data_IF_210064584874
#
_entry.id   IF_210064584874
#
_cell.length_a   1.000
_cell.length_b   1.000
_cell.length_c   1.000
_cell.angle_alpha   90.00
_cell.angle_beta   90.00
_cell.angle_gamma   90.00
#
_symmetry.space_group_name_H-M   'P 1'
#
loop_
_entity.id
_entity.type
_entity.pdbx_description
1 polymer ?
#
# COMPACT_ATOMS: atom_id res chain seq x y z
N UNK A 1 8.96 -0.12 42.22
CA UNK A 1 7.61 -0.99 42.42
C UNK A 1 7.12 -0.96 40.68
N UNK A 2 7.50 -1.31 39.64
CA UNK A 2 7.73 -2.77 39.17
C UNK A 2 6.69 -3.41 39.68
N UNK A 3 5.71 -3.12 39.00
CA UNK A 3 3.81 -4.21 38.84
C UNK A 3 4.11 -5.03 37.54
N UNK A 4 4.67 -5.88 38.19
CA UNK A 4 5.16 -6.82 37.26
C UNK A 4 3.84 -7.90 37.30
N UNK A 5 3.07 -7.76 36.81
CA UNK A 5 1.48 -8.40 36.47
C UNK A 5 2.26 -9.85 35.34
N UNK A 6 2.38 -10.85 36.57
CA UNK A 6 2.55 -12.14 36.09
C UNK A 6 1.22 -12.87 35.72
N UNK A 7 1.00 -12.61 34.64
CA UNK A 7 -0.31 -13.34 33.76
C UNK A 7 0.37 -14.49 33.91
N UNK A 8 -0.14 -15.40 34.19
CA UNK A 8 0.18 -17.09 34.19
C UNK A 8 0.49 -17.42 32.68
N UNK A 9 1.13 -17.75 32.12
CA UNK A 9 1.30 -18.60 31.11
C UNK A 9 0.61 -19.82 30.89
N UNK A 10 0.11 -20.19 32.32
CA UNK A 10 -0.51 -21.60 32.00
C UNK A 10 -1.84 -21.45 31.89
N UNK A 11 -2.64 -20.11 32.24
CA UNK A 11 -3.93 -20.10 31.96
C UNK A 11 -4.41 -19.83 30.60
N UNK A 12 -3.51 -20.02 29.64
CA UNK A 12 -4.10 -19.04 28.20
C UNK A 12 -4.95 -20.52 27.61
N UNK A 13 -6.37 -20.64 26.95
CA UNK A 13 -6.60 -21.80 26.52
C UNK A 13 -5.87 -22.54 25.21
N UNK A 14 -6.05 -23.81 25.43
CA UNK A 14 -4.94 -24.66 24.26
C UNK A 14 -5.20 -24.20 23.27
N UNK A 15 -5.88 -23.58 22.48
CA UNK A 15 -6.30 -23.54 21.00
C UNK A 15 -5.80 -21.62 20.54
N UNK A 16 -5.39 -21.14 21.48
CA UNK A 16 -4.76 -19.85 21.21
C UNK A 16 -3.30 -20.17 22.01
N UNK A 17 -2.86 -20.95 22.56
CA UNK A 17 -0.86 -21.41 22.53
C UNK A 17 -0.29 -21.38 21.06
N UNK A 18 0.45 -20.83 20.91
CA UNK A 18 1.25 -20.64 20.08
C UNK A 18 2.08 -22.01 20.24
N UNK A 19 1.92 -23.21 19.60
CA UNK A 19 2.58 -24.83 19.54
C UNK A 19 4.20 -24.14 19.17
N UNK A 20 4.90 -25.13 19.88
CA UNK A 20 6.17 -25.14 20.28
C UNK A 20 6.81 -25.82 19.40
N UNK A 21 7.58 -25.65 18.34
CA UNK A 21 7.99 -26.07 16.95
C UNK A 21 8.20 -25.33 15.90
N UNK A 22 8.61 -25.85 15.03
CA UNK A 22 9.28 -25.45 13.66
C UNK A 22 8.31 -26.04 12.36
N UNK A 23 7.57 -26.41 12.93
CA UNK A 23 6.52 -27.31 11.94
C UNK A 23 4.75 -27.31 11.99
N UNK A 24 4.66 -25.83 13.10
CA UNK A 24 3.40 -25.17 13.07
C UNK A 24 3.41 -24.44 11.88
N UNK A 25 2.54 -23.51 11.04
CA UNK A 25 1.85 -22.36 10.75
C UNK A 25 0.99 -21.84 11.54
N UNK A 26 1.12 -20.80 11.43
CA UNK A 26 0.01 -19.44 12.08
C UNK A 26 -0.43 -19.40 10.85
N UNK A 27 -1.79 -19.89 10.58
CA UNK A 27 -2.31 -19.18 9.47
C UNK A 27 -3.92 -18.51 9.82
N UNK A 28 -3.89 -16.86 8.94
CA UNK A 28 -4.95 -16.32 10.15
C UNK A 28 -5.85 -16.55 8.62
N UNK A 29 -6.87 -16.46 8.72
CA UNK A 29 -8.46 -16.76 7.92
C UNK A 29 -9.10 -15.68 8.13
N UNK A 30 -10.21 -15.52 7.58
CA UNK A 30 -11.41 -14.71 7.78
C UNK A 30 -12.29 -15.27 8.80
N UNK A 31 -11.63 -16.50 9.40
CA UNK A 31 -12.99 -17.30 10.92
C UNK A 31 -11.57 -17.48 11.68
N UNK A 32 -10.44 -16.33 11.68
CA UNK A 32 -9.68 -16.30 12.47
C UNK A 32 -8.23 -16.44 12.43
N UNK A 33 -7.27 -16.76 13.75
CA UNK A 33 -6.30 -16.98 13.86
C UNK A 33 -5.82 -18.53 14.14
N UNK A 34 -5.62 -19.72 13.42
CA UNK A 34 -5.19 -20.84 13.12
C UNK A 34 -3.77 -21.62 13.66
N UNK A 35 -3.46 -22.65 13.85
CA UNK A 35 -2.15 -23.07 14.54
C UNK A 35 -2.16 -24.38 13.89
N UNK A 36 -1.54 -24.54 12.61
CA UNK A 36 -1.52 -25.81 11.85
C UNK A 36 -0.52 -26.45 11.53
N UNK A 37 -0.54 -27.80 11.39
CA UNK A 37 0.32 -28.72 11.09
C UNK A 37 0.89 -28.58 9.85
N UNK A 38 1.98 -28.07 9.12
CA UNK A 38 1.98 -28.09 7.52
C UNK A 38 2.97 -28.46 7.37
N UNK A 39 3.01 -29.47 6.56
CA UNK A 39 4.65 -30.41 6.09
C UNK A 39 4.48 -29.98 4.47
N UNK A 40 5.96 -29.71 3.85
CA UNK A 40 5.69 -29.42 2.81
C UNK A 40 6.41 -30.55 2.23
N UNK A 41 6.10 -30.86 0.72
CA UNK A 41 6.05 -32.04 0.09
C UNK A 41 7.51 -31.76 -0.80
N UNK A 42 8.07 -33.22 -0.04
CA UNK A 42 9.84 -33.30 -0.04
C UNK A 42 9.87 -33.83 -1.41
N UNK A 43 8.94 -34.10 -2.54
CA UNK A 43 9.17 -34.61 -3.99
C UNK A 43 10.62 -34.19 -4.75
N UNK A 44 11.05 -35.10 -5.26
CA UNK A 44 12.24 -34.46 -6.39
C UNK A 44 12.31 -33.33 -6.99
N UNK A 45 10.73 -33.07 -7.25
CA UNK A 45 10.29 -32.35 -8.37
C UNK A 45 9.08 -31.38 -7.67
N UNK A 46 9.58 -31.39 -5.94
CA UNK A 46 8.51 -30.07 -5.18
C UNK A 46 8.79 -28.69 -5.84
N UNK A 47 7.83 -28.04 -5.81
CA UNK A 47 8.29 -26.61 -5.75
C UNK A 47 8.97 -26.02 -4.24
N UNK A 48 9.58 -24.85 -4.19
CA UNK A 48 9.83 -24.37 -3.09
C UNK A 48 8.50 -24.02 -2.06
N UNK A 49 9.27 -23.87 -0.79
CA UNK A 49 8.18 -24.33 0.61
C UNK A 49 6.76 -23.03 0.88
N UNK A 50 7.70 -21.38 -0.02
CA UNK A 50 6.52 -20.70 0.21
C UNK A 50 5.40 -20.88 -1.61
N UNK A 51 6.55 -21.35 -2.28
CA UNK A 51 5.25 -21.52 -3.84
C UNK A 51 4.46 -22.59 -3.16
N UNK A 52 4.55 -23.75 -2.62
CA UNK A 52 3.37 -24.55 -2.09
C UNK A 52 2.66 -24.39 -1.39
N UNK A 53 2.72 -22.98 -0.57
CA UNK A 53 2.20 -22.60 0.40
C UNK A 53 1.22 -21.38 -0.89
N UNK A 54 1.45 -21.18 -1.69
CA UNK A 54 0.66 -20.50 -2.71
C UNK A 54 -0.55 -21.22 -3.82
N UNK A 55 0.21 -22.26 -3.94
CA UNK A 55 -0.89 -23.25 -4.47
C UNK A 55 -1.83 -23.75 -3.45
N UNK A 56 -1.42 -23.87 -2.27
CA UNK A 56 -2.97 -23.88 -1.21
C UNK A 56 -3.31 -22.40 -0.60
N UNK A 57 -3.22 -21.57 -1.70
CA UNK A 57 -4.05 -20.31 -1.54
C UNK A 57 -3.54 -19.77 -0.35
N UNK A 58 -2.47 -19.74 0.56
CA UNK A 58 -1.23 -19.45 1.44
C UNK A 58 -0.85 -18.49 0.99
N UNK A 59 -1.11 -17.12 1.52
CA UNK A 59 0.46 -15.98 0.98
C UNK A 59 1.39 -16.38 2.31
N UNK A 60 2.65 -16.70 2.55
CA UNK A 60 3.45 -16.23 3.53
C UNK A 60 3.95 -14.75 3.85
N UNK A 61 4.25 -14.84 4.98
CA UNK A 61 4.17 -13.31 5.51
C UNK A 61 6.52 -13.33 5.12
N UNK A 62 6.87 -14.51 4.81
CA UNK A 62 8.00 -14.82 4.71
C UNK A 62 8.58 -15.47 3.29
N UNK A 63 9.44 -15.87 3.04
CA UNK A 63 9.99 -16.64 1.64
C UNK A 63 10.57 -17.32 2.02
N UNK A 64 11.52 -17.47 2.80
CA UNK A 64 12.55 -18.33 3.27
C UNK A 64 12.11 -19.50 3.93
N UNK A 65 11.96 -19.06 5.21
CA UNK A 65 11.28 -19.73 6.33
C UNK A 65 9.80 -19.36 7.06
N UNK A 66 8.92 -19.35 6.38
CA UNK A 66 7.70 -19.26 6.65
C UNK A 66 7.24 -19.77 7.78
N UNK A 67 6.67 -18.82 8.90
CA UNK A 67 6.12 -19.35 10.02
C UNK A 67 4.45 -19.16 10.14
N UNK A 68 4.41 -17.92 9.46
CA UNK A 68 2.66 -17.16 9.44
C UNK A 68 2.55 -17.30 8.09
N UNK A 69 1.32 -17.69 7.26
CA UNK A 69 0.76 -17.61 6.14
C UNK A 69 -1.18 -16.91 6.04
N UNK A 70 -0.99 -16.29 5.52
CA UNK A 70 -2.96 -15.44 5.46
C UNK A 70 -3.32 -15.85 4.44
N UNK A 71 -4.16 -16.37 4.50
CA UNK A 71 -5.62 -17.09 3.67
C UNK A 71 -5.86 -16.12 2.14
N UNK A 72 -5.71 -16.18 0.99
CA UNK A 72 -6.31 -15.52 0.25
C UNK A 72 -7.62 -15.09 0.41
N UNK A 73 -8.09 -15.69 1.36
CA UNK A 73 -10.09 -14.55 1.72
C UNK A 73 -9.84 -13.85 2.83
N UNK A 74 -8.79 -14.44 3.98
CA UNK A 74 -8.56 -12.79 4.59
C UNK A 74 -7.92 -11.64 3.61
N UNK A 75 -6.87 -11.74 2.80
CA UNK A 75 -6.14 -10.57 2.09
C UNK A 75 -7.58 -10.18 1.63
N UNK A 76 -8.65 -10.96 0.88
CA UNK A 76 -9.75 -10.28 -0.24
C UNK A 76 -10.42 -9.43 0.75
N UNK A 77 -11.11 -10.25 1.60
CA UNK A 77 -11.65 -9.67 2.68
C UNK A 77 -11.36 -8.54 3.71
N UNK A 78 -9.78 -8.42 3.92
CA UNK A 78 -9.39 -6.82 4.38
C UNK A 78 -9.40 -5.86 3.49
N UNK A 79 -8.94 -6.41 2.04
CA UNK A 79 -9.31 -5.05 0.79
C UNK A 79 -10.63 -4.42 0.67
N UNK A 80 -11.58 -5.54 0.70
CA UNK A 80 -13.11 -5.20 0.77
C UNK A 80 -13.45 -3.94 1.94
N UNK A 81 -13.12 -4.60 3.00
CA UNK A 81 -13.74 -3.69 4.48
C UNK A 81 -12.77 -2.10 4.32
N UNK A 82 -11.49 -1.90 3.87
CA UNK A 82 -10.51 -1.23 3.64
C UNK A 82 -11.24 0.19 3.07
N UNK A 83 -11.80 -0.60 1.55
CA UNK A 83 -12.32 0.31 0.54
C UNK A 83 -13.82 0.53 0.76
N UNK A 84 -14.87 -0.21 0.75
CA UNK A 84 -16.08 -0.22 1.94
C UNK A 84 -16.54 0.40 2.79
N UNK A 85 -15.56 0.02 3.81
CA UNK A 85 -15.58 0.58 5.28
C UNK A 85 -14.94 1.14 5.67
N UNK A 86 -13.93 1.48 4.67
CA UNK A 86 -12.77 2.74 5.61
C UNK A 86 -12.29 1.83 6.68
N UNK A 87 -12.06 0.91 7.20
CA UNK A 87 -11.70 0.29 8.28
C UNK A 87 -10.13 0.33 8.30
N UNK A 88 -9.51 0.41 9.56
CA UNK A 88 -8.26 0.62 9.43
C UNK A 88 -7.61 -0.92 9.97
N UNK A 89 -6.65 -1.23 9.21
CA UNK A 89 -5.77 -2.51 9.39
C UNK A 89 -5.54 -3.20 10.76
N UNK A 90 -5.73 -1.71 11.77
CA UNK A 90 -5.69 -2.03 12.89
C UNK A 90 -6.79 -2.53 13.73
N UNK A 91 -8.00 -2.42 13.50
CA UNK A 91 -9.71 -2.75 13.62
C UNK A 91 -9.76 -3.90 12.92
N UNK A 92 -9.79 -3.94 11.67
CA UNK A 92 -9.58 -5.02 11.11
C UNK A 92 -9.09 -5.98 11.42
N UNK A 93 -7.77 -6.52 12.00
CA UNK A 93 -7.27 -6.83 12.99
C UNK A 93 -7.50 -7.32 14.30
N UNK A 94 -8.36 -6.45 14.98
CA UNK A 94 -8.70 -5.71 16.55
C UNK A 94 -10.43 -7.28 15.96
N UNK A 95 -10.84 -6.82 14.39
CA UNK A 95 -12.11 -7.75 14.61
C UNK A 95 -11.48 -9.61 14.42
N UNK A 96 -10.49 -9.70 13.75
CA UNK A 96 -9.96 -11.43 13.65
C UNK A 96 -10.20 -11.71 14.89
N UNK A 97 -9.61 -11.07 16.17
CA UNK A 97 -9.15 -11.43 17.28
C UNK A 97 -10.23 -11.77 17.98
N UNK A 98 -11.33 -10.88 17.71
CA UNK A 98 -12.50 -11.05 18.65
C UNK A 98 -12.83 -12.79 17.85
N UNK A 99 -12.98 -12.85 16.57
CA UNK A 99 -13.07 -13.84 15.47
C UNK A 99 -12.98 -14.97 16.41
N UNK A 100 -11.57 -15.14 16.49
CA UNK A 100 -10.37 -15.98 17.18
C UNK A 100 -11.02 -16.61 18.46
N UNK A 101 -10.89 -15.37 18.96
CA UNK A 101 -11.43 -15.52 20.43
C UNK A 101 -12.35 -13.98 21.01
N UNK A 102 -13.09 -14.43 21.06
CA UNK A 102 -14.49 -13.25 21.67
C UNK A 102 -14.42 -13.17 23.12
N UNK A 103 -13.96 -14.15 23.77
CA UNK A 103 -13.86 -13.84 25.51
C UNK A 103 -12.01 -13.45 25.71
N UNK A 104 -11.27 -13.90 25.10
CA UNK A 104 -10.18 -13.48 25.60
C UNK A 104 -9.20 -12.74 24.29
N UNK A 105 -9.46 -11.80 23.43
CA UNK A 105 -8.85 -11.46 22.31
C UNK A 105 -7.88 -10.56 22.12
N UNK A 106 -7.52 -10.66 23.43
CA UNK A 106 -5.64 -10.13 23.71
C UNK A 106 -5.13 -11.07 24.08
N UNK A 107 -5.19 -12.89 23.95
CA UNK A 107 -4.76 -13.41 23.79
C UNK A 107 -4.11 -14.22 22.90
N UNK A 108 -4.94 -13.27 22.01
CA UNK A 108 -4.88 -14.02 20.31
C UNK A 108 -3.56 -13.24 19.79
N UNK A 109 -2.52 -14.30 19.41
CA UNK A 109 -1.12 -13.88 18.67
C UNK A 109 -1.36 -12.58 17.83
N UNK A 110 -0.42 -11.44 17.72
CA UNK A 110 -0.43 -9.97 17.04
C UNK A 110 0.34 -11.03 15.71
N UNK A 111 -0.26 -10.63 14.46
CA UNK A 111 0.46 -10.96 13.48
C UNK A 111 -0.28 -9.30 12.36
N UNK A 112 -0.30 -8.49 12.85
CA UNK A 112 -1.07 -7.14 12.69
C UNK A 112 0.19 -6.86 11.37
N UNK A 113 1.34 -6.60 11.67
CA UNK A 113 2.89 -6.23 11.47
C UNK A 113 2.88 -7.02 10.15
N UNK A 114 2.76 -8.07 9.79
CA UNK A 114 2.52 -9.18 8.76
C UNK A 114 1.47 -8.98 7.72
N UNK A 115 0.43 -8.92 8.61
CA UNK A 115 -1.00 -8.59 7.64
C UNK A 115 -0.76 -7.39 6.42
N UNK A 116 -0.41 -6.17 7.23
CA UNK A 116 -0.50 -4.90 6.69
C UNK A 116 0.91 -5.28 5.41
N UNK A 117 2.05 -5.74 5.79
CA UNK A 117 3.02 -6.30 4.56
C UNK A 117 2.64 -7.07 3.65
N UNK A 118 1.93 -8.34 3.91
CA UNK A 118 1.44 -8.93 3.00
C UNK A 118 -0.18 -8.49 2.28
N UNK A 119 -0.38 -7.68 2.71
CA UNK A 119 -1.76 -7.07 2.36
C UNK A 119 -0.93 -5.82 1.15
N UNK A 120 0.31 -5.48 1.22
CA UNK A 120 0.69 -4.36 0.30
C UNK A 120 1.39 -5.63 -0.96
N UNK A 121 1.56 -6.53 -0.72
CA UNK A 121 2.23 -7.39 -1.57
C UNK A 121 1.19 -7.86 -2.17
N UNK A 122 -0.05 -8.31 -1.58
CA UNK A 122 -1.38 -9.08 -2.77
C UNK A 122 -2.03 -7.94 -3.14
N UNK A 123 -2.23 -6.10 -2.85
CA UNK A 123 -2.33 -5.24 -3.78
C UNK A 123 -1.79 -5.53 -4.77
N UNK A 124 -0.21 -5.37 -5.00
CA UNK A 124 0.47 -5.19 -6.08
C UNK A 124 0.10 -6.27 -6.60
N UNK A 125 0.53 -7.79 -6.32
CA UNK A 125 0.09 -8.98 -7.40
C UNK A 125 -1.27 -8.93 -7.87
N UNK A 126 -2.45 -8.25 -7.09
CA UNK A 126 -3.93 -7.86 -8.06
C UNK A 126 -3.70 -7.15 -8.85
N UNK A 127 -2.91 -5.72 -8.91
CA UNK A 127 -2.74 -5.01 -9.91
C UNK A 127 -1.88 -5.72 -11.14
N UNK A 128 -0.60 -5.91 -10.91
CA UNK A 128 -0.29 -6.78 -11.94
C UNK A 128 -0.92 -7.48 -12.69
N UNK A 129 -2.00 -8.78 -11.85
CA UNK A 129 -2.53 -9.22 -12.81
C UNK A 129 -3.73 -8.42 -13.64
N UNK A 130 -4.74 -7.51 -12.82
CA UNK A 130 -5.34 -7.14 -13.77
C UNK A 130 -4.56 -5.63 -14.76
N UNK A 131 -3.43 -5.83 -14.74
CA UNK A 131 -2.93 -4.97 -15.81
C UNK A 131 -2.19 -5.64 -16.76
N UNK A 132 -2.66 -7.14 -16.79
CA UNK A 132 -1.67 -8.19 -17.49
C UNK A 132 -0.19 -8.50 -17.54
N UNK A 133 0.29 -7.91 -16.95
CA UNK A 133 1.92 -7.99 -16.06
C UNK A 133 1.76 -9.44 -15.55
N UNK A 134 2.80 -10.39 -16.00
CA UNK A 134 3.25 -11.63 -15.01
C UNK A 134 3.61 -11.37 -13.91
N UNK A 135 4.78 -10.34 -14.29
CA UNK A 135 5.78 -9.81 -13.33
C UNK A 135 5.93 -8.40 -12.97
N UNK A 136 6.53 -7.87 -12.20
CA UNK A 136 6.86 -6.39 -11.88
C UNK A 136 8.25 -5.97 -12.79
N UNK A 137 9.05 -6.94 -13.49
CA UNK A 137 10.11 -6.42 -14.67
C UNK A 137 9.70 -5.95 -15.76
N UNK A 138 8.77 -6.82 -15.87
CA UNK A 138 7.60 -6.42 -17.63
C UNK A 138 7.16 -4.84 -17.52
N UNK A 139 7.37 -4.36 -16.58
CA UNK A 139 6.10 -3.01 -15.88
C UNK A 139 7.49 -2.09 -16.48
N UNK A 140 7.50 -1.58 -17.89
CA UNK A 140 8.61 -1.26 -18.31
C UNK A 140 8.32 0.76 -18.40
N UNK A 141 7.41 0.87 -18.91
CA UNK A 141 7.03 2.25 -18.87
C UNK A 141 6.03 3.39 -17.48
N UNK A 142 6.21 4.25 -17.61
CA UNK A 142 6.25 5.23 -16.21
C UNK A 142 4.24 5.02 -16.09
N UNK A 143 3.84 4.70 -15.32
CA UNK A 143 2.51 4.67 -14.75
C UNK A 143 1.71 3.15 -15.34
N UNK A 144 2.59 2.46 -15.86
CA UNK A 144 1.89 1.19 -16.74
C UNK A 144 1.23 0.40 -15.85
N UNK A 145 1.30 0.27 -14.71
CA UNK A 145 0.07 -0.26 -13.55
C UNK A 145 -1.04 0.46 -13.47
N UNK A 146 -1.12 1.43 -13.86
CA UNK A 146 -2.70 2.26 -14.02
C UNK A 146 -3.21 2.40 -14.53
N UNK A 147 -4.55 2.67 -14.83
CA UNK A 147 -5.46 3.30 -16.31
C UNK A 147 -5.43 4.63 -16.64
N UNK A 148 -5.45 5.67 -17.36
CA UNK A 148 -5.94 6.76 -17.57
C UNK A 148 -7.70 6.72 -17.51
N UNK A 149 -7.90 7.91 -17.75
CA UNK A 149 -9.81 7.64 -17.78
C UNK A 149 -9.83 7.06 -19.60
N UNK A 150 -10.75 6.21 -18.92
CA UNK A 150 -11.50 5.55 -20.38
C UNK A 150 -12.10 5.73 -21.47
N UNK A 151 -13.09 7.05 -20.51
CA UNK A 151 -13.50 8.01 -21.19
C UNK A 151 -12.54 9.37 -21.81
N UNK A 152 -11.87 9.72 -21.58
CA UNK A 152 -11.42 10.83 -21.86
C UNK A 152 -10.35 10.43 -23.32
N UNK A 153 -9.99 11.52 -24.51
CA UNK A 153 -10.13 11.32 -25.86
C UNK A 153 -8.10 10.72 -25.72
N UNK A 154 -8.21 9.65 -25.96
CA UNK A 154 -6.86 9.01 -26.28
C UNK A 154 -6.79 8.35 -27.47
N UNK A 155 -5.70 8.74 -28.47
CA UNK A 155 -5.14 9.13 -29.58
C UNK A 155 -4.27 7.43 -29.72
N UNK A 156 -4.77 6.42 -30.68
CA UNK A 156 -4.43 5.14 -30.99
C UNK A 156 -5.10 4.30 -29.74
N UNK A 157 -5.64 4.50 -28.76
CA UNK A 157 -6.20 3.48 -28.02
C UNK A 157 -8.01 3.82 -28.42
N UNK A 158 -8.74 5.01 -27.85
CA UNK A 158 -9.91 5.06 -28.36
C UNK A 158 -10.45 6.03 -29.27
N UNK A 159 -9.36 6.82 -29.60
CA UNK A 159 -9.38 7.97 -31.33
C UNK A 159 -8.65 7.10 -32.29
N UNK A 160 -9.19 7.50 -33.07
CA UNK A 160 -8.37 7.33 -34.57
C UNK A 160 -7.40 8.04 -34.69
N UNK A 161 -6.00 7.33 -34.73
CA UNK A 161 -5.11 8.32 -34.54
C UNK A 161 -5.00 9.11 -36.17
N UNK A 162 -5.47 8.45 -36.93
CA UNK A 162 -5.92 9.76 -38.26
C UNK A 162 -6.75 10.89 -37.80
N UNK A 163 -7.97 10.99 -36.60
CA UNK A 163 -8.49 11.71 -36.23
C UNK A 163 -7.91 13.07 -35.71
N UNK A 164 -8.87 14.58 -36.04
CA UNK A 164 -7.79 15.97 -36.13
C UNK A 164 -8.17 16.23 -34.78
N UNK A 165 -7.24 15.76 -34.34
CA UNK A 165 -6.85 16.49 -32.76
C UNK A 165 -7.31 17.55 -31.92
N UNK A 166 -7.46 18.53 -32.88
CA UNK A 166 -7.68 20.34 -32.35
C UNK A 166 -9.03 20.43 -32.74
N UNK A 167 -9.60 19.52 -33.03
CA UNK A 167 -11.12 19.61 -32.53
C UNK A 167 -11.63 19.62 -31.35
N UNK A 168 -12.24 20.60 -30.86
CA UNK A 168 -12.79 20.93 -29.75
C UNK A 168 -13.20 19.26 -28.40
N UNK A 169 -14.04 18.66 -29.17
CA UNK A 169 -14.10 17.33 -28.58
C UNK A 169 -13.12 16.43 -28.57
N UNK A 170 -12.36 16.37 -28.91
CA UNK A 170 -10.79 15.69 -28.04
C UNK A 170 -10.39 16.65 -27.40
N UNK A 171 -10.54 17.65 -27.03
CA UNK A 171 -9.72 18.47 -25.81
C UNK A 171 -10.03 18.03 -23.93
N UNK A 172 -8.95 17.72 -23.80
CA UNK A 172 -8.81 17.21 -22.11
C UNK A 172 -8.71 18.65 -21.41
N UNK A 173 -9.71 18.16 -20.41
CA UNK A 173 -9.67 19.35 -19.54
C UNK A 173 -8.58 18.88 -18.33
N UNK A 174 -7.70 19.79 -17.67
CA UNK A 174 -6.86 19.30 -16.74
C UNK A 174 -6.77 19.85 -15.55
N UNK A 175 -7.51 19.22 -13.78
CA UNK A 175 -7.70 20.11 -12.71
C UNK A 175 -6.01 19.21 -12.22
N UNK A 176 -5.99 20.28 -11.13
CA UNK A 176 -4.30 20.09 -10.45
C UNK A 176 -4.86 20.34 -8.76
N UNK A 177 -5.06 19.07 -8.04
CA UNK A 177 -4.99 20.41 -6.68
C UNK A 177 -3.87 19.40 -5.80
N UNK A 178 -4.33 19.62 -4.92
CA UNK A 178 -3.28 19.62 -3.67
C UNK A 178 -4.12 19.22 -2.27
N UNK A 179 -3.01 18.12 -1.81
CA UNK A 179 -3.64 17.55 -0.36
C UNK A 179 -2.67 17.68 0.53
N UNK A 180 -2.83 18.67 1.67
CA UNK A 180 -1.85 19.37 2.79
C UNK A 180 -2.23 18.84 3.96
N UNK A 181 -2.90 17.36 4.11
CA UNK A 181 -3.47 16.51 4.80
C UNK A 181 -2.48 14.99 5.23
N UNK A 182 -1.70 15.21 4.08
CA UNK A 182 -1.42 13.50 3.70
C UNK A 182 0.19 13.60 3.80
N UNK A 183 0.72 13.75 5.22
CA UNK A 183 1.83 14.13 5.56
C UNK A 183 2.57 12.66 5.42
N UNK A 184 4.00 12.50 4.97
CA UNK A 184 4.85 11.87 5.95
C UNK A 184 6.26 11.69 6.48
N UNK A 185 6.01 10.83 7.18
CA UNK A 185 7.17 11.17 8.11
C UNK A 185 8.81 10.72 7.83
N UNK A 186 9.38 11.28 7.91
CA UNK A 186 11.07 10.75 7.57
C UNK A 186 11.55 9.61 8.25
N UNK A 187 11.40 8.63 7.27
CA UNK A 187 11.71 7.10 7.98
C UNK A 187 13.08 6.48 8.40
N UNK A 188 12.98 5.71 9.56
CA UNK A 188 13.70 5.45 10.89
C UNK A 188 14.80 4.54 10.17
N UNK A 189 14.80 4.24 8.95
CA UNK A 189 15.68 3.65 7.84
C UNK A 189 15.16 3.30 6.86
N UNK A 190 15.67 4.46 6.02
CA UNK A 190 15.67 4.65 4.43
C UNK A 190 16.26 3.82 3.95
N UNK A 191 17.75 2.86 4.22
CA UNK A 191 18.37 1.66 3.05
C UNK A 191 17.63 0.97 3.19
N UNK A 192 16.99 0.22 4.54
CA UNK A 192 15.59 -0.86 4.25
C UNK A 192 14.34 -0.85 3.52
N UNK A 193 14.16 0.26 2.89
CA UNK A 193 13.27 0.68 2.18
C UNK A 193 12.83 -0.23 0.59
N UNK A 194 11.84 -0.89 0.54
CA UNK A 194 11.43 -1.37 -0.74
C UNK A 194 10.28 -1.00 -1.20
N UNK A 195 10.52 0.15 -2.45
CA UNK A 195 9.59 0.59 -3.31
C UNK A 195 8.83 -0.17 -4.32
N UNK A 196 7.52 -0.76 -3.98
CA UNK A 196 6.46 -1.72 -4.74
C UNK A 196 6.48 -1.51 -6.23
N UNK A 197 6.41 0.19 -6.37
CA UNK A 197 5.54 0.64 -7.57
C UNK A 197 6.15 2.36 -7.57
N UNK A 198 7.78 2.26 -7.81
CA UNK A 198 7.95 3.50 -7.48
C UNK A 198 7.77 4.12 -9.03
N UNK A 199 7.06 5.04 -9.57
CA UNK A 199 7.11 5.52 -10.66
C UNK A 199 6.01 4.60 -11.48
N UNK A 200 5.42 3.66 -11.54
CA UNK A 200 4.54 2.49 -11.97
C UNK A 200 2.77 2.98 -11.53
N UNK A 201 2.99 3.44 -10.69
CA UNK A 201 0.99 4.18 -10.94
C UNK A 201 0.73 5.04 -10.46
N UNK A 202 0.66 5.62 -9.73
CA UNK A 202 0.11 7.47 -10.01
C UNK A 202 1.04 7.88 -9.36
N UNK A 203 1.79 7.72 -8.41
CA UNK A 203 2.73 8.47 -8.19
C UNK A 203 4.18 8.58 -9.06
N UNK A 204 5.17 9.76 -9.23
CA UNK A 204 6.02 9.35 -10.06
C UNK A 204 7.10 9.25 -9.29
N UNK A 205 8.30 8.55 -10.00
CA UNK A 205 9.53 8.04 -9.81
C UNK A 205 10.21 8.78 -8.78
N UNK A 206 10.57 8.30 -7.64
CA UNK A 206 11.28 9.26 -6.82
C UNK A 206 12.83 9.62 -7.20
N UNK A 207 13.83 8.67 -7.46
CA UNK A 207 14.83 9.68 -7.95
C UNK A 207 15.24 10.55 -9.21
N UNK A 208 14.14 10.71 -9.99
CA UNK A 208 14.07 11.91 -11.33
C UNK A 208 13.20 13.00 -10.20
N UNK A 209 12.31 12.50 -9.54
CA UNK A 209 11.51 13.95 -8.89
C UNK A 209 12.55 14.62 -7.83
N UNK A 210 13.29 14.14 -6.79
CA UNK A 210 14.38 14.05 -6.43
C UNK A 210 15.38 14.90 -6.67
N UNK A 211 16.13 14.28 -8.35
CA UNK A 211 16.67 15.22 -9.27
C UNK A 211 15.92 16.76 -9.43
N UNK A 212 15.09 17.09 -9.91
CA UNK A 212 14.11 17.70 -10.47
C UNK A 212 13.93 18.90 -9.01
N UNK A 213 13.69 18.71 -8.56
CA UNK A 213 13.37 19.62 -7.14
C UNK A 213 15.54 19.99 -6.46
N UNK A 214 15.77 19.43 -6.84
CA UNK A 214 17.89 19.47 -6.93
C UNK A 214 17.83 20.55 -7.82
N UNK A 215 17.65 20.73 -9.16
CA UNK A 215 17.31 21.50 -9.65
C UNK A 215 16.75 22.72 -10.14
N UNK A 216 15.84 22.91 -9.65
CA UNK A 216 14.74 23.79 -9.95
C UNK A 216 14.99 24.53 -8.79
N UNK A 217 15.28 26.24 -9.20
CA UNK A 217 15.50 26.85 -7.57
C UNK A 217 14.00 27.45 -7.31
N UNK A 218 13.64 27.84 -6.20
CA UNK A 218 13.05 27.79 -5.32
C UNK A 218 12.37 29.65 -5.70
N UNK A 219 11.20 29.90 -6.12
CA UNK A 219 10.92 31.37 -6.22
C UNK A 219 10.05 31.71 -4.74
N UNK A 220 10.18 32.18 -4.29
CA UNK A 220 9.48 32.75 -3.28
C UNK A 220 8.76 33.39 -3.69
N UNK A 221 7.68 33.47 -3.97
CA UNK A 221 6.36 34.77 -4.06
C UNK A 221 6.12 35.27 -3.07
N UNK A 222 6.19 36.47 -3.24
CA UNK A 222 6.08 37.09 -2.38
C UNK A 222 4.80 37.86 -2.39
N UNK A 223 4.01 37.33 -1.19
CA UNK A 223 2.53 37.94 -1.23
C UNK A 223 2.52 39.16 -0.72
N UNK A 224 1.62 40.45 -1.72
CA UNK A 224 1.72 42.04 -1.95
C UNK A 224 0.72 42.36 -0.60
N UNK A 225 0.18 40.97 -0.53
CA UNK A 225 -0.55 41.19 1.21
C UNK A 225 -0.50 40.97 2.47
N UNK A 226 -0.70 41.96 3.64
CA UNK A 226 0.13 42.48 4.59
C UNK A 226 -0.24 41.44 5.47
N UNK A 227 -1.54 40.40 5.59
CA UNK A 227 -1.23 39.25 6.69
C UNK A 227 -1.68 38.08 5.94
N UNK A 228 -1.10 37.58 4.84
CA UNK A 228 -1.14 36.14 4.53
C UNK A 228 -0.71 34.99 5.48
N UNK A 229 -1.42 35.08 7.19
CA UNK A 229 -0.79 34.13 7.78
C UNK A 229 -1.09 32.59 7.30
N UNK A 230 -1.65 32.19 6.60
CA UNK A 230 -2.46 31.02 6.16
C UNK A 230 -1.19 30.63 5.36
N UNK A 231 -0.75 31.29 4.62
CA UNK A 231 0.52 30.90 3.23
C UNK A 231 1.63 30.91 3.93
N UNK A 232 2.30 31.00 4.69
CA UNK A 232 3.44 31.87 5.69
C UNK A 232 3.53 30.59 6.57
N UNK A 233 2.09 29.78 7.99
CA UNK A 233 2.52 28.81 7.84
C UNK A 233 2.43 27.53 7.41
N UNK A 234 1.77 27.41 6.38
CA UNK A 234 1.60 26.46 5.67
C UNK A 234 3.17 26.09 5.02
N UNK A 235 4.05 27.03 4.40
CA UNK A 235 5.59 27.12 3.82
C UNK A 235 5.94 26.95 4.71
N UNK A 236 6.20 26.50 6.12
CA UNK A 236 6.74 26.45 7.12
C UNK A 236 7.58 24.90 7.80
N UNK A 237 8.61 24.64 7.17
CA UNK A 237 9.27 23.70 7.63
C UNK A 237 8.76 23.19 8.75
N UNK A 238 8.70 21.43 8.97
CA UNK A 238 8.21 21.02 9.90
C UNK A 238 9.44 19.87 9.79
N UNK A 239 10.06 19.60 10.94
CA UNK A 239 11.57 19.16 10.50
C UNK A 239 11.62 17.63 10.67
N UNK A 240 10.35 16.95 11.26
CA UNK A 240 10.19 15.66 11.23
C UNK A 240 9.61 15.02 10.13
N UNK A 241 9.26 15.37 9.28
CA UNK A 241 8.16 15.26 7.51
C UNK A 241 9.28 15.51 6.86
N UNK A 242 8.84 14.29 6.17
CA UNK A 242 9.27 14.04 4.83
C UNK A 242 8.67 14.59 3.36
N UNK A 243 7.18 14.41 3.55
CA UNK A 243 6.44 15.40 2.72
C UNK A 243 5.49 16.14 3.74
N UNK A 244 4.57 17.32 3.52
CA UNK A 244 3.59 17.41 3.75
C UNK A 244 2.36 17.90 2.98
N UNK A 245 2.56 16.86 2.01
CA UNK A 245 1.08 16.87 1.65
C UNK A 245 1.30 16.10 0.04
N UNK A 246 0.56 15.84 -0.60
CA UNK A 246 0.70 15.98 -2.00
C UNK A 246 -0.15 16.53 -3.12
N UNK A 247 0.83 16.74 -4.57
CA UNK A 247 -0.15 17.23 -5.29
C UNK A 247 -0.48 16.08 -6.69
N UNK A 248 -1.80 16.28 -7.32
CA UNK A 248 -2.67 15.13 -8.15
C UNK A 248 -3.13 16.18 -9.64
N UNK A 249 -3.08 14.97 -10.38
CA UNK A 249 -3.37 15.92 -11.63
C UNK A 249 -4.39 14.95 -12.23
N UNK A 250 -5.96 15.44 -12.45
CA UNK A 250 -6.76 14.60 -12.71
C UNK A 250 -7.64 15.48 -14.29
N UNK A 251 -8.41 14.43 -15.28
CA UNK A 251 -9.39 14.35 -15.94
C UNK A 251 -10.44 15.30 -14.82
N UNK A 252 -10.56 17.09 -15.66
CA UNK A 252 -11.55 17.57 -14.95
C UNK A 252 -12.57 17.04 -15.04
N UNK A 253 -13.21 16.35 -16.21
CA UNK A 253 -15.19 16.07 -16.26
C UNK A 253 -15.06 14.70 -15.51
N UNK A 254 -14.09 13.65 -14.98
CA UNK A 254 -14.27 12.27 -14.74
C UNK A 254 -13.55 12.45 -13.69
N UNK A 255 -12.90 12.86 -12.94
CA UNK A 255 -12.22 12.88 -11.89
C UNK A 255 -11.08 11.89 -11.96
N UNK A 256 -10.72 11.16 -12.81
CA UNK A 256 -9.64 10.33 -12.63
C UNK A 256 -8.29 10.63 -13.27
N UNK A 257 -7.27 10.19 -11.65
CA UNK A 257 -6.04 10.36 -11.98
C UNK A 257 -5.20 10.20 -13.06
N UNK A 258 -4.10 11.39 -13.73
CA UNK A 258 -3.07 10.95 -15.11
C UNK A 258 -2.03 9.82 -14.18
N UNK A 259 -1.72 8.83 -14.61
CA UNK A 259 -0.59 8.06 -14.55
C UNK A 259 0.56 8.96 -14.30
N UNK A 260 1.51 9.01 -13.06
CA UNK A 260 2.75 9.43 -12.78
C UNK A 260 3.13 10.32 -13.10
N UNK A 261 1.55 11.00 -12.89
CA UNK A 261 1.68 12.83 -12.28
C UNK A 261 1.43 13.33 -10.99
N UNK A 262 1.05 12.24 -10.13
CA UNK A 262 1.42 12.43 -8.40
C UNK A 262 2.52 12.81 -7.93
N UNK A 263 2.90 14.20 -7.08
CA UNK A 263 4.11 14.32 -6.62
C UNK A 263 3.97 14.16 -4.99
N UNK A 264 5.12 14.07 -4.47
CA UNK A 264 5.40 14.78 -2.84
C UNK A 264 5.42 16.01 -2.71
N UNK A 265 4.50 16.61 -1.78
CA UNK A 265 5.00 18.06 -1.33
C UNK A 265 5.71 18.54 -0.42
N UNK A 266 7.05 19.10 -0.80
CA UNK A 266 8.04 18.98 0.35
C UNK A 266 7.52 20.27 1.38
N UNK A 267 7.46 21.39 1.16
CA UNK A 267 6.66 22.42 1.92
C UNK A 267 5.40 23.47 1.48
N UNK A 268 4.56 23.40 1.78
CA UNK A 268 3.64 23.66 1.49
C UNK A 268 3.11 23.19 0.19
N UNK A 269 3.04 24.07 -0.94
CA UNK A 269 2.70 23.45 -2.76
C UNK A 269 4.40 22.98 -3.13
N UNK A 270 5.00 23.20 -2.58
CA UNK A 270 6.49 22.85 -2.87
C UNK A 270 6.35 21.36 -3.15
#
# INVERSE_FOLDING_TARGET
>A
MDDGEWEDVDNIPLHLRPPVGSKYLTIVDVTGVHFVLVRPCQCLNAERYHMQLFLAKLCPSTFDKPSTAFTFSVLDDFLRDNVECGTSGMNYYSKLRRVTSNVFPHLVVDRYRELLRVAWQWCLLKLLKWSGFQDNKNCTKKGDLVIFCAACPQPGINIDPAANLDDWKYSRTVVMDGNFKVEHMHERRPDDQVWLMDGRGFMVANPPYQAYLKATPHIMEKSSCNNHKAISQASASRGKLNSMGVGATACAQHGCFYPHSVVDFQKGER
#
